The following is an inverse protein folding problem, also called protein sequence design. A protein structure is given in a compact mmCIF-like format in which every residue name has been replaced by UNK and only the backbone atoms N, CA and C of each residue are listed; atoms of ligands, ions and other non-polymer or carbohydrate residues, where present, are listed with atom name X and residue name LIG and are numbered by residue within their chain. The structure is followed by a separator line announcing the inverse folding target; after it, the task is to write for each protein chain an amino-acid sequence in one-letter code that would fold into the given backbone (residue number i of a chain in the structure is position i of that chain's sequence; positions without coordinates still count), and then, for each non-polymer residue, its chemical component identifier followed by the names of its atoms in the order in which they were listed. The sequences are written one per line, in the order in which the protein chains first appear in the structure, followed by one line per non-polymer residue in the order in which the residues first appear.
data_IF_455079751407
#
_entry.id   IF_455079751407
#
_cell.length_a   1.000
_cell.length_b   1.000
_cell.length_c   1.000
_cell.angle_alpha   90.00
_cell.angle_beta   90.00
_cell.angle_gamma   90.00
#
_symmetry.space_group_name_H-M   'P 1'
#
loop_
_entity.id
_entity.type
_entity.pdbx_description
1 polymer ?
#
# COMPACT_ATOMS: atom_id res chain seq x y z
N UNK A 1 -46.57 -44.47 -13.12
CA UNK A 1 -46.73 -43.08 -13.30
C UNK A 1 -45.36 -42.65 -12.78
N UNK A 2 -44.49 -42.54 -14.01
CA UNK A 2 -43.08 -42.51 -13.28
C UNK A 2 -43.06 -40.87 -13.93
N UNK A 3 -42.42 -39.94 -13.29
CA UNK A 3 -42.23 -38.59 -13.06
C UNK A 3 -40.92 -38.64 -13.31
N UNK A 4 -40.46 -38.69 -14.99
CA UNK A 4 -39.25 -38.30 -15.29
C UNK A 4 -38.41 -36.81 -15.59
N UNK A 5 -37.88 -36.77 -14.30
CA UNK A 5 -37.02 -35.39 -14.67
C UNK A 5 -35.75 -35.85 -15.40
N UNK A 6 -35.77 -35.62 -16.50
CA UNK A 6 -34.84 -35.50 -17.47
C UNK A 6 -34.09 -34.12 -17.24
N UNK A 7 -32.97 -34.23 -16.98
CA UNK A 7 -32.22 -32.96 -16.71
C UNK A 7 -31.13 -32.97 -17.61
N UNK A 8 -31.85 -32.48 -18.77
CA UNK A 8 -31.34 -31.73 -20.23
C UNK A 8 -30.29 -31.57 -19.70
N UNK A 9 -28.84 -31.61 -20.16
CA UNK A 9 -27.61 -31.48 -19.97
C UNK A 9 -27.32 -29.88 -20.89
N UNK A 10 -26.92 -28.90 -20.28
CA UNK A 10 -26.69 -27.47 -20.81
C UNK A 10 -25.72 -27.43 -22.01
N UNK A 11 -25.75 -27.07 -23.02
CA UNK A 11 -24.58 -27.35 -23.72
C UNK A 11 -24.09 -26.49 -23.98
N UNK A 12 -23.06 -25.61 -23.35
CA UNK A 12 -22.67 -24.88 -23.14
C UNK A 12 -21.58 -24.70 -24.34
N UNK A 13 -21.38 -23.33 -25.38
CA UNK A 13 -20.24 -23.31 -26.10
C UNK A 13 -18.83 -23.52 -25.79
N UNK A 14 -17.98 -24.50 -26.32
CA UNK A 14 -17.00 -24.94 -26.39
C UNK A 14 -15.60 -23.73 -26.13
N UNK A 15 -16.61 -23.15 -27.14
CA UNK A 15 -15.03 -21.31 -27.20
C UNK A 15 -15.37 -21.04 -25.69
N UNK A 16 -16.37 -20.62 -25.16
CA UNK A 16 -16.79 -20.36 -23.77
C UNK A 16 -15.58 -21.14 -22.46
N UNK A 17 -16.06 -22.25 -22.38
CA UNK A 17 -15.76 -23.49 -21.58
C UNK A 17 -13.83 -23.11 -21.74
N UNK A 18 -13.20 -23.00 -22.93
CA UNK A 18 -12.05 -23.07 -23.11
C UNK A 18 -11.33 -21.82 -22.27
N UNK A 19 -12.09 -20.90 -22.19
CA UNK A 19 -11.87 -19.40 -21.66
C UNK A 19 -11.89 -19.75 -20.03
N UNK A 20 -11.96 -20.73 -19.35
CA UNK A 20 -12.02 -20.81 -17.67
C UNK A 20 -10.85 -21.22 -17.75
N UNK A 21 -10.17 -22.03 -18.56
CA UNK A 21 -8.81 -22.84 -18.34
C UNK A 21 -7.89 -22.01 -18.38
N UNK A 22 -8.23 -21.15 -19.17
CA UNK A 22 -6.76 -19.52 -19.41
C UNK A 22 -7.08 -18.75 -18.17
N UNK A 23 -8.25 -18.08 -17.69
CA UNK A 23 -8.32 -17.58 -16.47
C UNK A 23 -7.85 -18.05 -15.43
N UNK A 24 -7.97 -19.60 -14.97
CA UNK A 24 -7.74 -20.34 -13.87
C UNK A 24 -6.01 -20.55 -13.73
N UNK A 25 -5.22 -20.80 -15.27
CA UNK A 25 -4.32 -21.28 -14.89
C UNK A 25 -2.74 -20.15 -15.08
N UNK A 26 -3.30 -19.23 -16.34
CA UNK A 26 -2.23 -18.26 -16.91
C UNK A 26 -1.98 -17.04 -16.49
N UNK A 27 -0.92 -16.05 -17.08
CA UNK A 27 -0.26 -14.77 -16.76
C UNK A 27 -1.41 -13.72 -16.12
N UNK A 28 -0.72 -12.34 -16.07
CA UNK A 28 -2.07 -11.68 -15.58
C UNK A 28 -2.72 -10.90 -17.48
N UNK A 29 -1.29 -11.01 -18.31
CA UNK A 29 -1.65 -10.78 -19.84
C UNK A 29 -2.80 -11.47 -20.43
N UNK A 30 -2.57 -13.04 -20.27
CA UNK A 30 -3.36 -13.98 -20.49
C UNK A 30 -4.75 -13.71 -20.33
N UNK A 31 -4.50 -13.06 -18.84
CA UNK A 31 -6.10 -13.25 -18.32
C UNK A 31 -6.73 -11.98 -18.67
N UNK A 32 -5.89 -10.89 -18.82
CA UNK A 32 -7.19 -10.02 -19.85
C UNK A 32 -7.35 -10.24 -20.76
N UNK A 33 -6.44 -10.66 -21.54
CA UNK A 33 -6.93 -11.63 -23.23
C UNK A 33 -8.38 -12.41 -23.07
N UNK A 34 -7.97 -13.23 -22.15
CA UNK A 34 -9.22 -14.20 -22.04
C UNK A 34 -10.36 -13.83 -21.47
N UNK A 35 -9.96 -12.45 -21.02
CA UNK A 35 -11.56 -11.93 -20.00
C UNK A 35 -12.43 -11.12 -21.08
N UNK A 36 -11.05 -10.54 -21.99
CA UNK A 36 -11.76 -9.61 -23.24
C UNK A 36 -12.63 -10.84 -23.83
N UNK A 37 -11.74 -11.37 -24.68
CA UNK A 37 -12.98 -12.77 -25.55
C UNK A 37 -13.69 -13.67 -24.48
N UNK A 38 -14.09 -13.71 -23.53
CA UNK A 38 -15.33 -14.12 -22.96
C UNK A 38 -16.29 -13.20 -22.88
N UNK A 39 -16.13 -12.18 -22.44
CA UNK A 39 -16.67 -11.14 -23.25
C UNK A 39 -17.73 -10.84 -24.10
N UNK A 40 -17.09 -10.71 -25.10
CA UNK A 40 -17.42 -10.14 -26.53
C UNK A 40 -17.93 -11.76 -26.46
N UNK A 41 -17.51 -12.93 -26.07
CA UNK A 41 -18.61 -14.32 -26.72
C UNK A 41 -19.76 -14.46 -26.07
N UNK A 42 -19.70 -13.77 -24.70
CA UNK A 42 -20.99 -13.73 -23.75
C UNK A 42 -21.81 -12.59 -24.72
N UNK A 43 -21.48 -11.57 -25.04
CA UNK A 43 -22.27 -10.41 -25.37
C UNK A 43 -22.92 -11.00 -26.93
N UNK A 44 -22.09 -12.11 -27.97
CA UNK A 44 -23.03 -12.62 -28.96
C UNK A 44 -24.20 -13.48 -28.82
N UNK A 45 -23.67 -14.17 -27.69
CA UNK A 45 -24.77 -14.96 -27.12
C UNK A 45 -25.97 -13.95 -26.65
N UNK A 46 -25.80 -13.28 -25.48
CA UNK A 46 -26.61 -12.84 -24.86
C UNK A 46 -27.84 -11.87 -26.12
N UNK A 47 -27.10 -11.34 -27.51
CA UNK A 47 -28.06 -10.36 -27.99
C UNK A 47 -28.77 -11.44 -28.76
N UNK A 48 -28.98 -12.82 -28.44
CA UNK A 48 -29.82 -13.92 -29.21
C UNK A 48 -30.45 -13.87 -27.91
N UNK A 49 -30.52 -13.62 -27.06
CA UNK A 49 -31.95 -13.88 -26.22
C UNK A 49 -32.72 -12.33 -26.66
N UNK A 50 -33.90 -12.50 -25.17
CA UNK A 50 -34.80 -11.68 -24.94
C UNK A 50 -33.19 -10.44 -24.04
N UNK A 51 -34.03 -9.46 -23.65
CA UNK A 51 -33.24 -7.84 -23.65
C UNK A 51 -33.21 -8.65 -22.23
N UNK A 52 -34.14 -9.22 -21.56
CA UNK A 52 -35.05 -9.03 -20.12
C UNK A 52 -34.03 -10.73 -19.64
N UNK A 53 -33.95 -11.31 -20.11
CA UNK A 53 -33.62 -12.90 -19.68
C UNK A 53 -32.00 -13.22 -20.32
N UNK A 54 -31.49 -13.52 -19.15
CA UNK A 54 -29.64 -14.11 -18.85
C UNK A 54 -29.95 -15.49 -19.86
N UNK A 55 -28.98 -15.01 -21.09
CA UNK A 55 -28.61 -16.30 -21.92
C UNK A 55 -28.05 -17.43 -20.81
N UNK A 56 -28.63 -18.50 -21.44
CA UNK A 56 -28.18 -19.74 -20.61
C UNK A 56 -26.53 -19.42 -20.74
N UNK A 57 -26.03 -19.63 -21.69
CA UNK A 57 -24.21 -18.98 -21.52
C UNK A 57 -23.72 -18.26 -20.22
N UNK A 58 -24.53 -17.19 -20.41
CA UNK A 58 -24.18 -15.98 -19.30
C UNK A 58 -24.24 -16.31 -17.85
N UNK A 59 -26.06 -16.63 -17.91
CA UNK A 59 -26.10 -17.15 -16.64
C UNK A 59 -24.88 -18.64 -15.96
N UNK A 60 -24.27 -19.41 -16.83
CA UNK A 60 -23.74 -20.66 -16.34
C UNK A 60 -22.18 -19.92 -16.44
N UNK A 61 -21.73 -18.25 -16.58
CA UNK A 61 -20.66 -17.99 -16.71
C UNK A 61 -20.62 -16.99 -15.44
N UNK A 62 -21.67 -16.71 -15.14
CA UNK A 62 -21.55 -15.62 -14.08
C UNK A 62 -21.27 -16.98 -12.63
N UNK A 63 -22.49 -17.87 -12.49
CA UNK A 63 -22.47 -18.78 -11.45
C UNK A 63 -21.14 -19.82 -11.74
N UNK A 64 -20.36 -19.91 -12.60
CA UNK A 64 -19.14 -20.73 -12.45
C UNK A 64 -17.90 -19.92 -11.99
N UNK A 65 -18.14 -18.39 -12.71
CA UNK A 65 -17.13 -17.77 -11.92
C UNK A 65 -17.10 -17.36 -10.41
N UNK A 66 -18.23 -17.22 -9.97
CA UNK A 66 -19.17 -16.89 -8.40
C UNK A 66 -18.26 -17.79 -7.91
N UNK A 67 -18.43 -19.71 -8.17
CA UNK A 67 -18.00 -20.80 -7.42
C UNK A 67 -16.54 -20.61 -7.03
N UNK A 68 -15.77 -20.18 -8.63
CA UNK A 68 -14.71 -20.17 -8.85
C UNK A 68 -13.64 -19.42 -7.72
N UNK A 69 -14.29 -18.31 -6.73
CA UNK A 69 -13.79 -17.35 -6.57
C UNK A 69 -13.35 -17.65 -5.08
N UNK A 70 -13.81 -19.12 -4.50
CA UNK A 70 -13.47 -20.07 -3.35
C UNK A 70 -12.37 -20.89 -3.77
N UNK A 71 -12.04 -21.03 -4.93
CA UNK A 71 -11.25 -22.00 -5.63
C UNK A 71 -9.78 -21.44 -4.26
N UNK A 72 -8.60 -22.67 -4.27
CA UNK A 72 -7.88 -23.02 -3.41
C UNK A 72 -7.26 -22.01 -4.22
N UNK A 73 -7.14 -22.30 -5.63
CA UNK A 73 -5.49 -21.47 -6.29
C UNK A 73 -5.97 -20.08 -6.45
N UNK A 74 -4.97 -19.37 -6.15
CA UNK A 74 -4.74 -17.79 -6.54
C UNK A 74 -4.75 -17.83 -7.78
N UNK A 75 -4.38 -17.83 -8.46
CA UNK A 75 -4.56 -17.50 -9.93
C UNK A 75 -5.84 -17.47 -10.43
N UNK A 76 -6.49 -18.96 -10.18
CA UNK A 76 -7.90 -18.99 -10.61
C UNK A 76 -9.20 -18.06 -9.88
N UNK A 77 -8.67 -17.73 -8.23
CA UNK A 77 -9.39 -16.45 -7.88
C UNK A 77 -8.92 -15.30 -8.16
N UNK A 78 -7.95 -15.08 -9.08
CA UNK A 78 -7.13 -13.73 -9.66
C UNK A 78 -8.10 -13.79 -10.95
N UNK A 79 -8.09 -14.65 -12.06
CA UNK A 79 -9.05 -14.19 -13.47
C UNK A 79 -10.49 -14.69 -13.25
N UNK A 80 -10.84 -15.23 -12.26
CA UNK A 80 -12.78 -15.10 -12.29
C UNK A 80 -12.80 -14.11 -11.87
N UNK A 81 -12.18 -13.34 -10.69
CA UNK A 81 -12.47 -12.05 -10.33
C UNK A 81 -12.65 -10.74 -11.19
N UNK A 82 -11.24 -10.42 -11.98
CA UNK A 82 -11.17 -10.05 -13.50
C UNK A 82 -12.33 -10.16 -14.16
N UNK A 83 -12.33 -11.36 -14.31
CA UNK A 83 -13.69 -11.62 -15.64
C UNK A 83 -15.03 -11.35 -15.32
N UNK A 84 -15.17 -11.59 -13.77
CA UNK A 84 -16.51 -11.23 -13.17
C UNK A 84 -16.74 -9.75 -13.12
N UNK A 85 -15.93 -8.99 -12.65
CA UNK A 85 -16.20 -7.97 -12.69
C UNK A 85 -16.24 -7.15 -14.21
N UNK A 86 -15.67 -7.67 -14.90
CA UNK A 86 -16.17 -7.04 -16.51
C UNK A 86 -17.35 -7.70 -17.10
N UNK A 87 -17.99 -9.06 -16.81
CA UNK A 87 -18.69 -8.83 -17.03
C UNK A 87 -20.15 -8.29 -16.21
N UNK A 88 -19.88 -8.05 -14.67
CA UNK A 88 -21.05 -7.49 -14.08
C UNK A 88 -20.77 -5.44 -14.32
N UNK A 89 -19.89 -5.10 -15.28
CA UNK A 89 -19.95 -3.88 -15.62
C UNK A 89 -20.71 -4.20 -17.29
N UNK A 90 -20.62 -4.74 -18.33
CA UNK A 90 -21.04 -4.72 -19.41
C UNK A 90 -22.09 -5.53 -19.64
N UNK A 91 -22.86 -6.53 -18.87
CA UNK A 91 -24.26 -6.99 -18.80
C UNK A 91 -25.33 -6.38 -17.98
N UNK A 92 -26.06 -5.19 -18.50
CA UNK A 92 -27.07 -4.28 -17.47
C UNK A 92 -28.14 -5.66 -17.22
N UNK A 93 -28.43 -6.66 -17.87
CA UNK A 93 -29.17 -7.68 -17.11
C UNK A 93 -28.48 -8.45 -16.29
N UNK A 94 -27.68 -8.75 -15.69
CA UNK A 94 -27.41 -9.24 -14.21
C UNK A 94 -27.32 -8.36 -13.04
N UNK A 95 -29.08 -8.38 -12.56
CA UNK A 95 -28.96 -7.26 -11.41
C UNK A 95 -28.01 -8.06 -10.14
N UNK A 96 -28.19 -6.96 -9.64
CA UNK A 96 -27.41 -6.72 -7.96
C UNK A 96 -28.16 -7.98 -7.19
N UNK A 97 -29.01 -7.77 -7.12
CA UNK A 97 -30.32 -9.15 -6.72
C UNK A 97 -29.79 -10.29 -6.64
N UNK A 98 -30.22 -10.75 -8.10
CA UNK A 98 -29.61 -12.34 -8.68
C UNK A 98 -27.76 -12.50 -8.45
N UNK A 99 -27.28 -11.35 -8.62
CA UNK A 99 -25.96 -11.57 -8.27
C UNK A 99 -25.28 -12.09 -6.69
N UNK A 100 -25.85 -11.30 -5.62
CA UNK A 100 -26.29 -11.17 -4.13
C UNK A 100 -26.49 -12.38 -3.51
N UNK A 101 -27.75 -13.27 -4.41
CA UNK A 101 -28.50 -14.57 -4.28
C UNK A 101 -27.41 -15.52 -4.59
N UNK A 102 -26.72 -15.41 -5.62
CA UNK A 102 -25.65 -16.14 -6.40
C UNK A 102 -24.23 -16.03 -5.33
N UNK A 103 -24.05 -15.62 -4.55
CA UNK A 103 -23.03 -15.40 -3.39
C UNK A 103 -23.52 -16.43 -2.28
N UNK A 104 -24.83 -16.16 -1.94
CA UNK A 104 -25.34 -16.49 -0.79
C UNK A 104 -25.82 -17.92 -1.24
N UNK A 105 -25.61 -18.17 -2.24
CA UNK A 105 -25.83 -19.87 -2.59
C UNK A 105 -25.04 -20.94 -3.15
N UNK A 106 -23.65 -19.87 -3.46
CA UNK A 106 -22.34 -20.67 -3.92
C UNK A 106 -21.04 -20.82 -2.67
N UNK A 107 -21.45 -19.90 -2.50
CA UNK A 107 -20.29 -19.17 -1.29
C UNK A 107 -20.28 -19.71 0.04
N UNK A 108 -21.99 -19.79 0.54
CA UNK A 108 -21.96 -20.23 2.09
C UNK A 108 -21.48 -21.75 2.72
N UNK A 109 -20.77 -21.87 3.59
CA UNK A 109 -19.98 -22.43 4.46
C UNK A 109 -20.92 -23.70 4.75
N UNK A 110 -20.64 -25.01 3.92
CA UNK A 110 -21.61 -26.30 4.18
C UNK A 110 -21.16 -26.77 5.73
N UNK A 111 -22.12 -27.50 7.07
CA UNK A 111 -22.10 -27.57 7.80
C UNK A 111 -20.36 -28.44 8.14
N UNK A 112 -20.11 -29.34 7.40
CA UNK A 112 -19.44 -30.53 7.51
C UNK A 112 -17.80 -29.80 6.48
N UNK A 113 -17.35 -28.75 6.59
CA UNK A 113 -16.11 -28.51 5.98
C UNK A 113 -14.98 -27.88 6.91
N UNK A 114 -13.40 -28.83 6.56
CA UNK A 114 -12.36 -28.05 7.21
C UNK A 114 -11.62 -26.64 7.31
N UNK A 115 -11.50 -26.26 7.91
CA UNK A 115 -10.60 -25.08 8.39
C UNK A 115 -10.16 -23.84 7.28
N UNK A 116 -9.81 -24.57 6.21
CA UNK A 116 -9.06 -24.55 4.73
C UNK A 116 -10.25 -23.85 3.88
N UNK A 117 -10.93 -24.74 3.62
CA UNK A 117 -12.12 -24.67 3.08
C UNK A 117 -12.93 -23.10 3.47
N UNK A 118 -13.31 -23.00 4.66
CA UNK A 118 -14.36 -22.20 5.71
C UNK A 118 -13.33 -20.78 5.06
N UNK A 119 -11.64 -21.00 5.19
CA UNK A 119 -11.02 -19.72 4.89
C UNK A 119 -11.45 -19.60 3.09
N UNK A 120 -11.29 -20.01 2.65
CA UNK A 120 -11.16 -19.89 1.01
C UNK A 120 -12.90 -19.48 0.46
N UNK A 121 -14.00 -20.19 1.12
CA UNK A 121 -14.98 -19.66 1.36
C UNK A 121 -15.40 -18.04 1.36
N UNK A 122 -14.86 -17.49 2.85
CA UNK A 122 -14.59 -16.00 3.31
C UNK A 122 -13.74 -15.09 2.06
N UNK A 123 -12.95 -16.01 1.97
CA UNK A 123 -11.95 -14.74 0.70
C UNK A 123 -12.96 -14.84 -0.49
N UNK A 124 -13.35 -15.92 -0.94
CA UNK A 124 -14.22 -15.70 -2.27
C UNK A 124 -15.53 -15.03 -1.73
N UNK A 125 -16.03 -14.75 -0.82
CA UNK A 125 -17.35 -13.86 -0.17
C UNK A 125 -16.76 -12.47 -0.51
N UNK A 126 -15.65 -12.57 0.37
CA UNK A 126 -15.11 -10.83 -0.05
C UNK A 126 -14.81 -10.44 -1.30
N UNK A 127 -13.94 -11.20 -2.35
CA UNK A 127 -13.63 -11.06 -3.53
C UNK A 127 -15.04 -11.05 -4.35
N UNK A 128 -15.98 -12.06 -4.14
CA UNK A 128 -17.42 -11.65 -4.79
C UNK A 128 -18.23 -10.08 -4.64
N UNK A 129 -18.08 -9.69 -2.99
CA UNK A 129 -18.54 -8.34 -2.77
C UNK A 129 -17.28 -7.45 -3.41
N UNK A 130 -16.05 -7.23 -3.61
CA UNK A 130 -15.03 -6.62 -4.51
C UNK A 130 -15.29 -6.51 -6.06
N UNK A 131 -16.15 -7.82 -6.55
CA UNK A 131 -16.33 -7.53 -7.57
C UNK A 131 -17.45 -6.34 -8.34
N UNK A 132 -18.62 -6.62 -7.28
CA UNK A 132 -19.47 -6.01 -7.18
C UNK A 132 -19.69 -4.60 -7.24
N UNK A 133 -18.53 -3.85 -5.96
CA UNK A 133 -17.97 -2.66 -6.10
C UNK A 133 -17.84 -2.46 -6.98
N UNK A 134 -16.62 -3.18 -8.12
CA UNK A 134 -15.43 -2.34 -8.71
C UNK A 134 -15.79 -2.19 -10.01
N UNK A 135 -16.86 -2.90 -10.23
CA UNK A 135 -18.04 -3.10 -11.53
C UNK A 135 -18.62 -1.91 -11.56
N UNK A 136 -18.87 -1.19 -10.60
CA UNK A 136 -19.76 0.16 -10.21
C UNK A 136 -21.07 -0.31 -10.57
N UNK A 137 -21.75 -1.36 -10.44
CA UNK A 137 -22.73 -2.26 -10.07
C UNK A 137 -23.73 -2.48 -9.28
N UNK A 138 -22.92 -1.99 -7.91
CA UNK A 138 -23.58 -1.81 -6.90
C UNK A 138 -24.50 -0.56 -6.67
N UNK A 139 -24.07 0.41 -7.45
CA UNK A 139 -24.43 1.71 -7.77
C UNK A 139 -25.95 1.79 -8.65
N UNK A 140 -26.35 0.85 -9.33
CA UNK A 140 -27.11 0.99 -10.00
C UNK A 140 -28.18 0.15 -9.80
N UNK A 141 -28.02 -0.90 -8.25
CA UNK A 141 -29.68 -1.01 -7.23
C UNK A 141 -29.73 0.10 -6.09
N UNK A 142 -30.62 -0.72 -5.91
CA UNK A 142 -31.37 0.21 -5.34
C UNK A 142 -30.24 0.00 -3.52
N UNK A 143 -30.22 1.19 -3.08
CA UNK A 143 -29.52 1.89 -1.79
C UNK A 143 -29.67 0.44 -0.96
N UNK A 144 -30.62 -0.26 -0.31
CA UNK A 144 -30.61 -1.42 0.66
C UNK A 144 -29.36 -2.54 0.28
N UNK A 145 -28.77 -2.57 -1.30
CA UNK A 145 -27.75 -3.68 -1.30
C UNK A 145 -26.66 -2.78 -0.50
N UNK A 146 -26.01 -1.44 -0.95
CA UNK A 146 -25.40 -0.65 -0.51
C UNK A 146 -25.21 -1.41 1.09
N UNK A 147 -26.21 -1.31 1.88
CA UNK A 147 -26.39 -1.59 3.35
C UNK A 147 -26.02 -2.92 3.31
N UNK A 148 -26.68 -4.03 2.64
CA UNK A 148 -26.45 -5.43 2.81
C UNK A 148 -25.23 -5.75 2.34
N UNK A 149 -24.44 -5.25 1.45
CA UNK A 149 -22.79 -5.57 0.97
C UNK A 149 -21.78 -4.84 2.57
N UNK A 150 -22.59 -3.96 2.78
CA UNK A 150 -21.44 -3.13 4.15
C UNK A 150 -21.12 -4.38 5.29
N UNK A 151 -23.05 -4.61 5.33
CA UNK A 151 -23.13 -5.70 6.27
C UNK A 151 -22.31 -7.21 6.17
N UNK A 152 -22.15 -7.52 5.35
CA UNK A 152 -21.58 -8.97 4.66
C UNK A 152 -20.06 -8.78 4.64
N UNK A 153 -19.27 -7.35 4.11
CA UNK A 153 -17.88 -7.04 4.46
C UNK A 153 -17.53 -7.00 5.70
N UNK A 154 -18.53 -6.44 7.03
CA UNK A 154 -18.11 -6.24 8.81
C UNK A 154 -18.17 -7.97 9.01
N UNK A 155 -19.25 -8.39 8.45
CA UNK A 155 -19.31 -9.94 9.14
C UNK A 155 -18.15 -10.94 8.34
N UNK A 156 -17.41 -10.71 7.25
CA UNK A 156 -16.62 -11.66 7.21
C UNK A 156 -15.68 -11.11 7.91
N UNK A 157 -15.28 -9.40 7.78
CA UNK A 157 -14.08 -9.06 8.32
C UNK A 157 -13.26 -9.45 9.42
N UNK A 158 -14.20 -9.94 10.85
CA UNK A 158 -14.20 -10.69 11.99
C UNK A 158 -14.01 -12.17 11.96
N UNK A 159 -14.46 -12.50 10.91
CA UNK A 159 -13.86 -14.27 10.99
C UNK A 159 -12.28 -14.62 10.39
N UNK A 160 -11.25 -13.35 10.06
CA UNK A 160 -9.86 -13.65 10.14
C UNK A 160 -9.61 -12.33 10.36
N UNK A 161 -8.17 -12.18 10.78
CA UNK A 161 -7.27 -11.18 10.35
C UNK A 161 -6.76 -10.47 9.40
N UNK A 162 -6.45 -11.90 8.46
CA UNK A 162 -6.30 -11.79 6.83
C UNK A 162 -7.57 -10.96 6.16
N UNK A 163 -9.17 -10.75 6.38
CA UNK A 163 -9.84 -11.06 5.75
C UNK A 163 -10.18 -9.45 6.16
N UNK A 164 -9.75 -8.74 7.51
CA UNK A 164 -10.28 -7.52 8.02
C UNK A 164 -9.66 -6.68 6.51
N UNK A 165 -8.92 -6.45 6.10
CA UNK A 165 -7.84 -5.48 5.55
C UNK A 165 -8.48 -5.48 4.38
N UNK A 166 -9.12 -6.33 3.51
CA UNK A 166 -9.58 -6.67 2.39
C UNK A 166 -11.14 -6.21 2.06
N UNK A 167 -11.85 -6.44 3.46
CA UNK A 167 -13.08 -5.82 3.57
C UNK A 167 -12.89 -4.46 3.53
N UNK A 168 -12.58 -4.08 4.59
CA UNK A 168 -12.73 -2.77 4.85
C UNK A 168 -12.16 -1.69 3.76
N UNK A 169 -11.02 -2.30 3.27
CA UNK A 169 -10.78 -1.48 1.39
C UNK A 169 -12.01 -1.78 0.79
N UNK A 170 -12.96 -3.00 0.93
CA UNK A 170 -14.31 -2.62 0.31
C UNK A 170 -15.14 -1.58 0.64
N UNK A 171 -15.33 -1.26 2.03
CA UNK A 171 -16.17 -0.13 2.21
C UNK A 171 -15.30 0.84 2.34
N UNK A 172 -14.06 1.02 2.35
CA UNK A 172 -13.80 2.48 1.82
C UNK A 172 -14.00 2.94 0.23
N UNK A 173 -13.96 1.79 -0.63
CA UNK A 173 -14.50 1.68 -2.24
C UNK A 173 -15.78 1.74 -2.53
N UNK A 174 -16.88 1.90 -1.46
CA UNK A 174 -18.18 2.24 -1.39
C UNK A 174 -18.50 3.69 -1.40
N UNK A 175 -17.87 4.05 0.42
CA UNK A 175 -17.43 5.40 0.38
C UNK A 175 -17.56 6.14 -0.66
N UNK A 176 -15.78 6.04 -1.44
CA UNK A 176 -15.34 6.80 -2.05
C UNK A 176 -16.87 7.08 -3.74
N UNK A 177 -17.34 6.59 -3.70
CA UNK A 177 -18.38 6.10 -4.93
C UNK A 177 -19.71 6.39 -4.95
N UNK A 178 -20.19 6.39 -3.81
CA UNK A 178 -21.79 6.62 -3.40
C UNK A 178 -22.06 8.61 -2.95
N UNK A 179 -23.15 8.75 -2.72
CA UNK A 179 -23.17 10.06 -2.68
C UNK A 179 -23.36 10.20 -1.43
N UNK A 180 -23.77 11.49 -0.90
CA UNK A 180 -23.60 12.02 0.50
C UNK A 180 -24.99 11.48 1.08
N UNK A 181 -26.35 11.92 0.31
CA UNK A 181 -27.53 10.97 0.77
C UNK A 181 -27.18 9.59 0.96
N UNK A 182 -26.83 8.80 -0.16
CA UNK A 182 -27.06 7.31 0.24
C UNK A 182 -25.93 7.14 1.37
N UNK A 183 -24.83 7.87 1.65
CA UNK A 183 -24.14 7.34 2.45
C UNK A 183 -24.98 7.63 3.91
N UNK A 184 -25.19 8.68 4.44
CA UNK A 184 -25.91 9.29 5.14
C UNK A 184 -27.38 8.05 5.20
N UNK A 185 -27.97 7.71 4.92
CA UNK A 185 -28.90 6.94 4.68
C UNK A 185 -28.63 5.16 4.74
N UNK A 186 -27.63 4.60 4.13
CA UNK A 186 -27.55 3.46 3.72
C UNK A 186 -25.79 2.95 4.34
N UNK A 187 -24.83 3.79 4.35
CA UNK A 187 -23.46 3.67 4.54
C UNK A 187 -23.57 3.55 6.51
N UNK A 188 -23.50 5.05 6.89
CA UNK A 188 -23.57 5.51 7.78
C UNK A 188 -24.38 4.84 9.05
N UNK A 189 -25.30 4.20 9.31
CA UNK A 189 -25.57 3.51 10.42
C UNK A 189 -24.83 2.26 10.83
N UNK A 190 -24.24 1.44 9.49
CA UNK A 190 -23.60 0.63 9.80
C UNK A 190 -22.20 0.58 10.19
N UNK A 191 -21.59 1.18 9.79
CA UNK A 191 -20.07 1.82 9.87
C UNK A 191 -20.20 3.48 11.42
N UNK A 192 -20.56 3.26 11.55
CA UNK A 192 -20.68 4.85 12.47
C UNK A 192 -20.20 4.47 14.55
N UNK A 193 -20.38 3.30 14.46
CA UNK A 193 -19.96 2.66 15.82
C UNK A 193 -18.87 2.42 15.96
N UNK A 194 -18.45 2.14 14.64
CA UNK A 194 -16.78 1.82 14.85
C UNK A 194 -16.04 2.90 14.78
N UNK A 195 -16.67 4.09 14.25
CA UNK A 195 -15.82 5.25 13.55
C UNK A 195 -15.88 6.15 15.31
N UNK A 196 -16.79 5.92 16.35
CA UNK A 196 -17.28 6.75 17.51
C UNK A 196 -16.47 6.06 18.65
N UNK A 197 -15.45 4.59 18.24
CA UNK A 197 -14.97 4.48 19.60
C UNK A 197 -13.27 5.14 19.67
N UNK A 198 -13.39 5.78 18.69
CA UNK A 198 -11.91 7.09 18.84
C UNK A 198 -11.08 6.18 18.69
N UNK A 199 -9.71 6.89 19.93
CA UNK A 199 -8.85 6.47 19.63
C UNK A 199 -8.23 5.23 20.10
N UNK A 200 -9.29 4.83 21.03
CA UNK A 200 -9.24 3.65 22.11
C UNK A 200 -9.64 2.80 21.07
N UNK A 201 -10.20 2.55 20.15
CA UNK A 201 -10.94 1.59 19.24
C UNK A 201 -10.32 1.30 17.76
N UNK A 202 -9.17 2.23 17.59
CA UNK A 202 -8.61 2.79 16.13
C UNK A 202 -7.55 1.68 15.44
N UNK A 203 -8.18 1.26 14.87
CA UNK A 203 -7.07 0.18 14.06
C UNK A 203 -6.90 0.87 12.98
N UNK A 204 -5.71 0.32 12.26
CA UNK A 204 -5.41 0.99 10.70
C UNK A 204 -6.54 0.84 9.80
N UNK A 205 -7.06 -0.42 9.78
CA UNK A 205 -8.56 -0.26 8.66
C UNK A 205 -9.60 0.79 9.29
N UNK A 206 -9.88 0.96 10.52
CA UNK A 206 -10.92 2.12 11.46
C UNK A 206 -10.38 3.46 10.98
N UNK A 207 -8.92 3.56 11.05
CA UNK A 207 -8.16 5.17 10.72
C UNK A 207 -8.76 5.06 9.15
N UNK A 208 -8.30 4.74 8.43
CA UNK A 208 -8.46 4.54 6.50
C UNK A 208 -9.75 4.71 6.72
N UNK A 209 -10.91 4.42 7.18
CA UNK A 209 -12.15 4.28 7.25
C UNK A 209 -12.50 5.60 7.57
N UNK A 210 -11.80 6.46 8.82
CA UNK A 210 -11.97 7.58 9.03
C UNK A 210 -11.74 8.63 7.89
N UNK A 211 -10.67 8.19 7.26
CA UNK A 211 -10.16 9.14 6.85
C UNK A 211 -11.19 9.78 5.40
N UNK A 212 -11.26 8.40 5.03
CA UNK A 212 -11.46 8.19 3.64
C UNK A 212 -13.23 8.51 3.62
N UNK A 213 -14.07 8.62 4.55
CA UNK A 213 -15.04 9.22 5.57
C UNK A 213 -15.07 10.94 4.99
N UNK A 214 -14.11 10.97 5.48
CA UNK A 214 -13.67 12.66 5.99
C UNK A 214 -13.85 13.30 4.62
N UNK A 215 -13.22 12.78 3.89
CA UNK A 215 -12.99 12.99 2.29
C UNK A 215 -13.59 13.11 1.99
N UNK A 216 -14.68 12.37 1.79
CA UNK A 216 -15.87 12.22 0.70
C UNK A 216 -17.06 12.41 1.11
N UNK A 217 -17.16 12.55 2.50
CA UNK A 217 -18.30 12.75 3.38
C UNK A 217 -18.32 13.75 4.65
N UNK A 218 -17.73 14.84 4.25
CA UNK A 218 -16.63 15.33 5.32
C UNK A 218 -18.51 16.35 6.39
N UNK A 219 -19.76 16.01 5.81
CA UNK A 219 -20.66 16.58 6.59
C UNK A 219 -21.09 16.06 7.76
N UNK A 220 -20.73 14.55 7.42
CA UNK A 220 -21.16 13.84 8.93
C UNK A 220 -19.59 13.34 10.02
N UNK A 221 -18.90 13.38 8.67
CA UNK A 221 -17.36 12.90 9.73
C UNK A 221 -16.84 14.15 10.09
N UNK A 222 -17.61 15.54 10.39
CA UNK A 222 -16.91 17.31 10.73
C UNK A 222 -16.13 17.11 11.91
N UNK A 223 -15.56 18.33 12.18
CA UNK A 223 -14.48 18.86 13.22
C UNK A 223 -15.75 18.55 14.22
N UNK A 224 -16.85 18.77 14.48
CA UNK A 224 -17.40 18.44 15.83
C UNK A 224 -17.88 16.99 16.22
N UNK A 225 -17.98 16.08 15.12
CA UNK A 225 -17.96 14.47 15.40
C UNK A 225 -16.49 14.15 16.18
N UNK A 226 -15.23 14.79 15.67
CA UNK A 226 -13.89 14.46 16.03
C UNK A 226 -14.04 15.14 17.55
N UNK A 227 -14.75 16.28 17.50
CA UNK A 227 -14.12 16.72 19.04
C UNK A 227 -15.25 15.71 20.34
N UNK A 228 -16.16 15.35 19.44
CA UNK A 228 -17.61 14.26 20.44
C UNK A 228 -16.33 13.26 20.87
N UNK A 229 -16.15 12.06 20.13
CA UNK A 229 -15.68 10.90 19.32
C UNK A 229 -14.29 11.05 19.53
N UNK A 230 -13.06 12.17 18.95
CA UNK A 230 -12.13 11.71 19.36
C UNK A 230 -10.95 12.27 19.92
N UNK A 231 -11.74 13.33 20.78
CA UNK A 231 -11.31 14.49 21.68
C UNK A 231 -10.43 15.25 20.84
N UNK A 232 -10.77 15.53 19.62
CA UNK A 232 -9.67 16.52 19.08
C UNK A 232 -10.58 16.99 17.81
N UNK A 233 -9.64 18.03 16.88
CA UNK A 233 -10.54 18.98 15.87
C UNK A 233 -9.88 18.82 14.46
N UNK A 234 -8.28 18.58 14.58
CA UNK A 234 -7.72 17.91 13.81
C UNK A 234 -6.77 16.40 14.19
N UNK A 235 -6.82 15.42 13.38
CA UNK A 235 -6.23 14.31 13.56
C UNK A 235 -4.78 14.03 13.55
N UNK A 236 -4.15 14.74 12.26
CA UNK A 236 -2.79 15.31 12.34
C UNK A 236 -2.02 15.99 13.32
N UNK A 237 -1.65 15.67 14.59
CA UNK A 237 -1.01 17.00 15.68
C UNK A 237 -0.27 15.92 16.63
N UNK A 238 0.43 17.26 16.96
CA UNK A 238 1.76 16.71 17.62
C UNK A 238 1.03 15.94 19.18
N UNK A 239 0.25 16.12 19.71
CA UNK A 239 -0.48 15.32 20.61
C UNK A 239 -1.21 13.67 20.19
N UNK A 240 -1.21 13.64 18.94
CA UNK A 240 -1.18 12.11 18.52
C UNK A 240 -0.37 11.52 17.88
N UNK A 241 1.08 11.94 18.45
CA UNK A 241 2.17 11.19 17.12
C UNK A 241 2.23 10.22 17.48
N UNK A 242 2.34 9.65 19.13
CA UNK A 242 2.50 8.08 19.31
C UNK A 242 1.22 7.33 18.55
N UNK A 243 0.01 7.99 18.61
CA UNK A 243 -1.08 6.71 18.31
C UNK A 243 -0.86 6.73 16.78
N UNK A 244 -1.04 7.91 16.11
CA UNK A 244 -0.64 7.67 14.51
C UNK A 244 0.97 7.02 14.22
N UNK A 245 1.85 6.63 14.71
CA UNK A 245 2.58 5.88 14.58
C UNK A 245 2.65 4.88 15.27
N UNK A 246 2.06 4.16 16.14
CA UNK A 246 1.41 2.81 16.24
C UNK A 246 0.56 2.52 14.98
N UNK A 247 -0.39 2.95 14.56
CA UNK A 247 -0.84 2.98 13.36
C UNK A 247 -0.46 2.84 12.13
N UNK A 248 0.70 3.47 12.08
CA UNK A 248 1.72 3.75 10.85
C UNK A 248 2.54 2.21 11.13
N UNK A 249 3.01 2.09 12.40
CA UNK A 249 3.69 0.60 12.54
C UNK A 249 2.99 -0.54 12.12
N UNK A 250 1.66 -0.79 12.83
CA UNK A 250 1.19 -1.99 12.07
C UNK A 250 1.07 -1.81 10.40
N UNK A 251 0.58 -0.45 10.03
CA UNK A 251 0.63 -0.64 8.14
C UNK A 251 1.80 -0.95 7.77
N UNK A 252 3.17 -0.68 8.40
CA UNK A 252 4.14 -0.85 7.47
C UNK A 252 4.94 -2.44 7.74
N UNK A 253 4.73 -2.81 9.10
CA UNK A 253 5.43 -3.86 9.82
C UNK A 253 4.51 -5.88 9.19
N UNK A 254 2.77 -5.27 8.87
CA UNK A 254 2.31 -5.97 8.06
C UNK A 254 2.80 -6.00 6.95
N UNK A 255 3.99 -5.62 6.35
CA UNK A 255 4.54 -5.70 4.79
C UNK A 255 5.56 -6.41 5.04
N UNK A 256 6.44 -6.69 6.03
CA UNK A 256 7.65 -7.06 6.78
C UNK A 256 7.20 -8.65 6.63
N UNK A 257 6.15 -9.37 6.94
CA UNK A 257 5.70 -10.55 6.92
C UNK A 257 5.12 -11.84 5.90
N UNK A 258 4.56 -10.59 4.65
CA UNK A 258 4.00 -11.29 3.80
C UNK A 258 3.04 -10.40 2.85
N UNK A 259 3.29 -10.77 1.16
CA UNK A 259 2.61 -10.05 0.35
C UNK A 259 2.56 -8.67 0.27
N UNK A 260 3.54 -7.37 -0.36
CA UNK A 260 3.14 -6.30 -0.17
C UNK A 260 1.62 -6.02 -0.87
N UNK A 261 1.02 -5.06 0.20
CA UNK A 261 -0.49 -4.69 -0.02
C UNK A 261 -0.33 -3.39 -0.72
N UNK A 262 -0.23 -3.32 -1.79
CA UNK A 262 -0.06 -2.12 -2.54
C UNK A 262 -0.59 -0.59 -1.81
N UNK A 263 -1.99 -0.67 -1.22
CA UNK A 263 -2.93 0.21 -0.51
C UNK A 263 -2.66 0.47 0.56
N UNK A 264 -2.33 -0.96 1.56
CA UNK A 264 -1.60 0.01 3.01
C UNK A 264 -0.44 0.38 2.81
N UNK A 265 0.23 0.06 2.25
CA UNK A 265 1.85 0.53 1.83
C UNK A 265 1.31 2.25 1.43
N UNK A 266 0.92 2.51 0.57
CA UNK A 266 0.25 4.10 -0.12
C UNK A 266 -0.36 4.68 1.27
N UNK A 267 -1.24 3.99 1.90
CA UNK A 267 -2.22 4.59 3.26
C UNK A 267 -0.69 4.74 4.52
N UNK A 268 0.49 4.29 4.34
CA UNK A 268 1.44 4.61 5.27
C UNK A 268 2.80 5.25 4.99
N UNK A 269 2.86 5.69 3.38
CA UNK A 269 3.62 6.41 2.98
C UNK A 269 3.15 7.85 3.26
N UNK A 270 1.44 7.88 2.87
CA UNK A 270 0.32 9.31 3.52
C UNK A 270 0.56 9.72 4.63
N UNK A 271 0.60 8.76 5.45
CA UNK A 271 0.32 9.21 7.27
C UNK A 271 2.08 9.45 7.14
N UNK A 272 2.90 8.91 6.91
CA UNK A 272 3.99 9.12 7.20
C UNK A 272 4.20 10.74 6.49
N UNK A 273 4.17 11.26 5.12
CA UNK A 273 4.14 12.41 4.77
C UNK A 273 3.47 13.76 5.87
N UNK A 274 2.42 12.66 5.91
CA UNK A 274 1.45 14.37 7.27
C UNK A 274 2.39 14.09 8.65
N UNK A 275 3.08 13.15 9.42
CA UNK A 275 3.60 12.98 10.29
C UNK A 275 5.31 13.33 10.08
N UNK A 276 5.85 13.46 9.03
CA UNK A 276 7.23 14.63 8.73
C UNK A 276 7.06 15.94 9.24
N UNK A 277 6.01 16.75 9.56
CA UNK A 277 6.29 18.08 9.75
C UNK A 277 5.74 18.31 11.10
N UNK A 278 5.67 17.13 12.47
CA UNK A 278 5.04 17.46 13.51
C UNK A 278 6.41 16.75 14.21
N UNK A 279 7.15 16.55 13.54
CA UNK A 279 8.85 16.13 14.12
C UNK A 279 9.18 16.76 15.00
N UNK A 280 9.40 16.74 16.33
CA UNK A 280 10.33 17.91 17.00
C UNK A 280 11.39 17.47 18.03
N UNK A 281 11.90 16.15 17.86
CA UNK A 281 12.33 15.76 18.68
C UNK A 281 13.88 14.58 17.18
N UNK A 282 14.94 14.46 17.48
CA UNK A 282 15.41 13.37 16.76
C UNK A 282 15.16 11.94 17.06
N UNK A 283 14.70 12.08 18.36
CA UNK A 283 13.82 10.43 18.74
C UNK A 283 12.76 10.33 18.38
N UNK A 284 12.06 10.73 17.60
CA UNK A 284 10.46 10.96 16.96
C UNK A 284 10.88 11.03 15.52
N UNK A 285 12.01 11.81 15.08
CA UNK A 285 12.64 11.27 13.61
C UNK A 285 12.92 9.98 13.67
N UNK A 286 14.07 9.52 14.51
CA UNK A 286 14.51 8.38 14.29
C UNK A 286 13.15 7.04 14.41
N UNK A 287 12.27 7.04 15.32
CA UNK A 287 11.65 6.35 15.16
C UNK A 287 10.65 6.11 13.93
N UNK A 288 10.16 7.14 14.00
CA UNK A 288 9.65 7.95 12.31
C UNK A 288 9.94 7.08 11.15
N UNK A 289 11.22 6.96 11.11
CA UNK A 289 12.55 6.74 10.27
C UNK A 289 13.54 5.55 10.50
N UNK A 290 12.30 4.34 11.21
CA UNK A 290 12.96 3.48 10.83
C UNK A 290 13.27 2.74 9.91
N UNK A 291 14.65 1.64 10.36
CA UNK A 291 15.36 0.64 9.55
C UNK A 291 14.00 0.37 8.26
N UNK A 292 13.21 -0.16 8.56
CA UNK A 292 12.12 -0.97 7.97
C UNK A 292 11.40 0.09 6.99
N UNK A 293 11.13 1.29 7.43
CA UNK A 293 10.31 2.53 6.66
C UNK A 293 11.26 2.52 5.71
N UNK A 294 12.72 3.31 5.70
CA UNK A 294 13.35 3.51 4.79
C UNK A 294 13.77 2.74 3.79
N UNK A 295 13.70 1.01 4.47
CA UNK A 295 14.11 0.40 3.11
C UNK A 295 13.06 0.34 2.09
N UNK A 296 12.02 0.13 3.13
CA UNK A 296 10.57 0.21 1.93
C UNK A 296 10.30 1.14 1.39
N UNK A 297 10.43 2.47 1.54
CA UNK A 297 10.58 3.68 1.05
C UNK A 297 11.51 3.30 -0.09
N UNK A 298 12.88 3.65 -0.30
CA UNK A 298 14.29 3.21 -1.31
C UNK A 298 13.63 2.12 -1.99
N UNK A 299 13.15 1.06 -1.92
CA UNK A 299 13.07 0.02 -2.83
C UNK A 299 11.74 0.16 -3.54
N UNK A 300 10.00 1.49 -2.84
CA UNK A 300 9.46 1.63 -4.21
C UNK A 300 9.59 3.14 -4.61
N UNK A 301 10.47 3.55 -4.52
CA UNK A 301 10.62 4.80 -4.97
C UNK A 301 12.00 4.79 -5.88
N UNK A 302 12.68 3.61 -6.10
CA UNK A 302 13.31 3.19 -7.24
C UNK A 302 12.94 2.10 -8.01
N UNK A 303 12.41 1.16 -7.48
CA UNK A 303 11.23 0.05 -8.12
C UNK A 303 11.01 0.32 -9.75
N UNK A 304 10.76 -0.81 -10.32
CA UNK A 304 10.52 -0.82 -11.69
C UNK A 304 8.65 -0.93 -12.01
N UNK A 305 8.05 0.03 -10.69
CA UNK A 305 6.81 0.46 -10.31
C UNK A 305 6.80 1.07 -12.09
N UNK A 306 5.52 1.27 -12.91
CA UNK A 306 5.40 2.19 -14.05
C UNK A 306 4.61 3.34 -13.25
N UNK A 307 5.43 4.05 -13.96
CA UNK A 307 4.85 5.72 -13.71
C UNK A 307 3.58 6.02 -13.48
N UNK A 308 2.55 5.37 -13.96
CA UNK A 308 0.80 5.24 -12.89
C UNK A 308 0.60 4.57 -12.05
N UNK A 309 1.33 4.04 -11.43
CA UNK A 309 1.03 3.54 -9.73
C UNK A 309 1.27 4.80 -8.82
N UNK A 310 0.34 5.06 -7.90
CA UNK A 310 0.12 6.08 -6.90
C UNK A 310 1.33 5.71 -6.10
N UNK A 311 1.51 4.62 -5.68
CA UNK A 311 3.00 3.94 -4.68
C UNK A 311 3.85 4.83 -5.49
N UNK A 312 4.53 5.28 -6.32
CA UNK A 312 5.24 5.43 -6.67
C UNK A 312 5.70 7.38 -6.82
N UNK A 313 3.99 7.55 -6.66
CA UNK A 313 3.91 9.48 -6.54
C UNK A 313 4.20 9.37 -4.96
N UNK A 314 3.77 8.94 -3.94
CA UNK A 314 3.67 9.36 -2.55
C UNK A 314 5.23 8.74 -2.21
N UNK A 315 5.61 7.90 -2.81
CA UNK A 315 6.95 7.96 -2.54
C UNK A 315 7.98 8.61 -2.94
N UNK A 316 7.60 9.57 -4.32
CA UNK A 316 8.78 10.51 -4.91
C UNK A 316 8.39 12.09 -4.26
N UNK A 317 6.81 12.04 -3.75
CA UNK A 317 6.37 13.32 -2.90
C UNK A 317 7.22 13.28 -1.48
N UNK A 318 7.58 11.93 -1.22
CA UNK A 318 8.12 11.70 0.38
C UNK A 318 9.32 11.88 0.28
N UNK A 319 9.97 11.84 -0.77
CA UNK A 319 11.21 12.37 -0.89
C UNK A 319 11.81 13.95 -0.70
N UNK A 320 10.95 14.52 -1.28
CA UNK A 320 10.48 16.21 -1.83
C UNK A 320 10.26 16.60 -0.24
N UNK A 321 9.48 16.09 0.34
CA UNK A 321 9.12 16.17 1.76
C UNK A 321 10.15 16.36 2.88
N UNK A 322 11.57 14.91 2.50
CA UNK A 322 12.22 14.96 2.95
C UNK A 322 13.29 15.83 3.10
N UNK A 323 13.54 16.56 2.03
CA UNK A 323 14.42 18.17 1.58
C UNK A 323 13.42 19.48 2.07
N UNK A 324 12.04 18.92 2.22
CA UNK A 324 11.09 20.80 2.42
C UNK A 324 11.65 20.76 4.02
N UNK A 325 11.40 19.54 5.30
CA UNK A 325 11.71 19.69 6.52
C UNK A 325 13.60 19.48 6.84
N UNK A 326 14.21 19.44 5.32
CA UNK A 326 15.62 19.40 6.21
C UNK A 326 16.07 20.74 5.85
N UNK A 327 15.17 21.71 5.08
CA UNK A 327 15.49 23.02 4.54
C UNK A 327 14.76 24.30 5.47
N UNK A 328 13.98 23.57 6.63
CA UNK A 328 12.98 24.42 7.38
C UNK A 328 13.06 23.97 8.92
N UNK A 329 14.36 22.87 8.97
CA UNK A 329 15.03 22.64 10.68
C UNK A 329 15.91 23.53 10.83
N UNK A 330 15.58 23.93 11.58
CA UNK A 330 17.03 24.69 12.30
C UNK A 330 17.93 23.93 13.66
N UNK A 331 17.59 22.69 13.49
CA UNK A 331 17.64 21.84 14.37
C UNK A 331 18.44 20.68 14.29
N UNK A 332 19.87 20.94 14.18
CA UNK A 332 20.96 19.74 14.01
C UNK A 332 20.78 18.32 13.92
N UNK A 333 21.00 17.99 15.58
CA UNK A 333 20.00 16.46 15.36
C UNK A 333 18.72 15.48 14.81
N UNK A 334 18.20 16.59 13.92
CA UNK A 334 16.98 16.39 13.02
C UNK A 334 17.38 15.85 12.05
N UNK A 335 18.20 16.56 11.55
CA UNK A 335 18.85 16.74 10.20
C UNK A 335 20.00 15.55 10.16
N UNK A 336 20.47 15.24 11.30
CA UNK A 336 21.39 14.05 11.76
C UNK A 336 20.92 12.92 11.72
N UNK A 337 19.45 12.67 12.13
CA UNK A 337 18.85 11.57 12.40
C UNK A 337 18.40 10.80 10.64
N UNK A 338 18.02 11.96 10.54
CA UNK A 338 17.38 11.56 8.45
C UNK A 338 18.56 11.37 8.16
N UNK A 339 19.71 12.01 8.14
CA UNK A 339 20.75 11.51 7.57
C UNK A 339 21.31 9.78 8.05
N UNK A 340 21.56 10.18 8.87
CA UNK A 340 21.99 7.85 9.54
C UNK A 340 20.91 7.42 9.21
N UNK A 341 19.67 7.53 9.19
CA UNK A 341 18.55 6.61 9.14
C UNK A 341 18.97 6.11 7.55
N UNK A 342 19.24 6.83 6.59
CA UNK A 342 19.18 7.00 5.00
C UNK A 342 20.34 6.16 5.08
N UNK A 343 21.70 6.36 5.38
CA UNK A 343 22.91 6.53 4.79
C UNK A 343 22.76 4.73 5.50
N UNK A 344 22.49 4.29 6.62
CA UNK A 344 22.73 3.36 7.23
C UNK A 344 22.26 2.09 6.73
N UNK A 345 21.43 2.24 6.00
CA UNK A 345 20.40 1.82 5.31
C UNK A 345 20.61 1.05 3.58
N UNK A 346 21.37 0.06 3.79
CA UNK A 346 22.41 -0.73 2.96
C UNK A 346 22.02 -0.42 1.47
N UNK A 347 22.29 -0.35 0.67
CA UNK A 347 22.60 -0.27 -1.33
C UNK A 347 21.57 0.13 -1.44
N UNK A 348 21.23 1.58 -1.71
CA UNK A 348 20.86 2.60 -3.07
C UNK A 348 20.42 1.87 -4.47
N UNK A 349 19.74 1.20 -4.82
CA UNK A 349 20.02 0.61 -6.13
C UNK A 349 19.41 1.82 -7.31
N UNK A 350 19.62 2.71 -7.34
CA UNK A 350 18.57 3.79 -7.89
C UNK A 350 18.90 5.08 -8.07
N UNK A 351 18.83 5.98 -9.59
CA UNK A 351 19.09 6.91 -9.67
C UNK A 351 18.17 8.19 -9.02
N UNK A 352 16.76 7.89 -8.42
CA UNK A 352 16.44 8.83 -7.51
C UNK A 352 16.49 9.09 -6.01
N UNK A 353 16.91 7.76 -5.10
CA UNK A 353 17.42 7.68 -3.84
C UNK A 353 18.90 8.59 -4.12
N UNK A 354 19.53 8.43 -4.99
CA UNK A 354 20.87 8.96 -5.26
C UNK A 354 20.24 10.95 -5.09
N UNK A 355 19.91 11.39 -5.82
CA UNK A 355 19.29 12.85 -6.45
C UNK A 355 19.11 12.92 -5.42
N UNK A 356 17.63 12.34 -4.50
CA UNK A 356 17.30 12.54 -3.27
C UNK A 356 18.03 13.18 -2.43
N UNK A 357 19.22 11.76 -2.00
CA UNK A 357 20.33 12.28 -1.18
C UNK A 357 20.77 13.26 -1.33
N UNK A 358 21.79 13.94 -2.63
CA UNK A 358 22.34 14.85 -2.79
C UNK A 358 21.66 16.51 -2.77
N UNK A 359 20.38 16.22 -2.52
CA UNK A 359 19.84 17.48 -2.43
C UNK A 359 19.66 17.60 -0.82
N UNK A 360 19.76 16.36 -0.27
CA UNK A 360 19.52 16.50 1.51
C UNK A 360 21.07 17.05 1.84
N UNK A 361 21.53 16.48 1.61
CA UNK A 361 23.47 17.11 1.93
C UNK A 361 23.61 18.48 1.27
N UNK A 362 22.96 18.86 0.49
CA UNK A 362 22.47 20.80 0.00
C UNK A 362 22.09 21.08 1.36
N UNK A 363 21.02 20.58 2.01
CA UNK A 363 20.24 21.38 2.60
C UNK A 363 20.90 21.39 4.43
N UNK A 364 21.88 21.04 4.72
CA UNK A 364 22.73 20.92 5.89
C UNK A 364 22.91 22.11 6.68
N UNK A 365 22.25 22.27 7.83
CA UNK A 365 23.35 23.18 8.62
C UNK A 365 24.81 23.59 8.88
N UNK A 366 25.33 24.57 8.57
CA UNK A 366 26.52 24.51 9.42
C UNK A 366 27.05 23.15 10.38
N UNK A 367 26.50 23.42 11.41
CA UNK A 367 26.37 22.27 12.78
C UNK A 367 26.60 20.85 12.35
N UNK A 368 24.87 20.28 11.68
CA UNK A 368 24.55 18.74 11.04
C UNK A 368 25.76 19.00 10.04
N UNK A 369 26.21 19.48 9.49
CA UNK A 369 27.54 19.11 8.23
C UNK A 369 28.80 18.59 9.05
N UNK A 370 28.80 19.50 10.09
CA UNK A 370 30.41 19.24 10.71
C UNK A 370 30.03 17.46 11.32
N UNK A 371 28.90 17.31 12.05
CA UNK A 371 28.58 16.03 12.59
C UNK A 371 28.20 15.45 11.91
N UNK A 372 27.95 15.23 10.41
CA UNK A 372 27.58 14.11 9.35
C UNK A 372 28.94 13.51 8.69
N UNK A 373 29.87 15.03 8.80
CA UNK A 373 31.18 14.92 8.14
C UNK A 373 31.62 13.64 9.24
N UNK A 374 31.83 14.05 10.24
CA UNK A 374 32.53 13.78 11.22
C UNK A 374 31.92 11.99 11.31
N UNK A 375 30.56 11.81 11.62
CA UNK A 375 29.74 10.54 11.53
C UNK A 375 30.29 9.44 10.08
N UNK A 376 30.31 10.05 8.85
CA UNK A 376 30.75 9.47 7.91
C UNK A 376 32.01 9.36 7.61
N UNK A 377 33.12 10.07 7.96
CA UNK A 377 34.45 9.61 8.21
C UNK A 377 34.90 8.53 9.34
N UNK A 378 34.20 8.09 10.48
CA UNK A 378 33.92 7.50 11.26
C UNK A 378 33.75 5.55 10.89
N UNK A 379 32.67 6.13 10.36
CA UNK A 379 31.78 4.94 9.51
C UNK A 379 32.71 4.43 8.35
N UNK A 380 33.10 5.26 7.95
CA UNK A 380 33.88 4.32 6.83
C UNK A 380 35.36 3.88 7.51
N UNK A 381 36.06 4.73 8.58
CA UNK A 381 37.01 4.15 9.19
C UNK A 381 37.04 2.77 9.89
N UNK A 382 35.46 2.28 10.40
CA UNK A 382 35.25 0.73 10.93
C UNK A 382 34.81 0.38 9.81
N UNK A 383 34.77 0.41 8.72
CA UNK A 383 34.11 -0.42 7.90
C UNK A 383 35.29 -0.54 6.79
N UNK A 384 36.70 0.24 7.21
CA UNK A 384 37.98 -0.24 6.27
C UNK A 384 38.44 -1.24 7.26
N UNK A 385 38.55 -1.06 8.49
CA UNK A 385 39.24 -1.54 10.02
C UNK A 385 38.41 -3.27 9.92
N UNK A 386 36.98 -3.50 9.17
CA UNK A 386 35.93 -4.95 9.24
C UNK A 386 37.24 -5.47 8.31
N UNK A 387 37.56 -6.88 9.04
CA UNK A 387 38.01 -7.93 8.04
C UNK A 387 37.40 -8.64 7.31
N UNK A 388 35.74 -8.41 6.83
CA UNK A 388 34.76 -9.19 6.19
C UNK A 388 34.69 -8.57 4.31
N UNK A 389 35.65 -9.61 3.34
CA UNK A 389 35.47 -9.34 2.40
C UNK A 389 34.12 -9.37 1.21
N UNK A 390 33.19 -8.81 1.67
CA UNK A 390 32.18 -9.10 1.27
C UNK A 390 31.53 -7.63 0.28
N UNK A 391 31.71 -7.96 -0.94
CA UNK A 391 31.45 -6.58 -2.12
C UNK A 391 30.39 -6.11 -1.55
N UNK A 392 29.96 -6.02 -0.61
CA UNK A 392 28.51 -4.85 0.29
C UNK A 392 29.27 -3.92 0.71
N UNK A 393 30.52 -3.99 1.27
CA UNK A 393 31.23 -2.63 1.40
C UNK A 393 31.37 -1.45 0.23
N UNK A 394 31.79 -1.96 -0.95
CA UNK A 394 32.03 -1.16 -2.08
C UNK A 394 30.96 -0.10 -2.18
N UNK A 395 29.96 -0.92 -2.70
CA UNK A 395 28.64 0.39 -3.10
C UNK A 395 28.20 1.47 -1.86
N UNK A 396 28.11 0.63 -0.42
CA UNK A 396 27.97 1.96 0.12
C UNK A 396 29.21 3.03 0.81
N UNK A 397 30.62 2.26 0.71
CA UNK A 397 31.56 3.31 0.79
C UNK A 397 31.79 4.27 -0.21
N UNK A 398 31.54 3.85 -1.38
CA UNK A 398 31.29 5.14 -2.34
C UNK A 398 30.64 5.97 -2.40
N UNK A 399 29.13 5.60 -1.93
CA UNK A 399 27.80 6.89 -1.20
C UNK A 399 28.45 7.85 -0.52
N UNK A 400 29.03 7.04 0.78
CA UNK A 400 29.84 7.89 1.68
C UNK A 400 30.86 8.51 1.01
N UNK A 401 31.83 7.97 0.13
CA UNK A 401 32.93 8.93 -0.20
C UNK A 401 32.16 10.13 -1.01
N UNK A 402 31.18 9.98 -2.12
CA UNK A 402 30.58 10.64 -2.40
C UNK A 402 30.02 12.11 -1.89
N UNK A 403 28.98 11.67 -0.61
CA UNK A 403 28.69 12.49 0.41
C UNK A 403 29.75 13.50 1.01
N UNK A 404 30.96 12.59 1.34
CA UNK A 404 32.12 13.55 1.74
C UNK A 404 32.50 14.68 0.86
N UNK A 405 32.54 14.42 -0.77
CA UNK A 405 32.71 15.47 -1.88
C UNK A 405 31.72 15.84 -1.53
N UNK A 406 30.88 15.85 -1.81
CA UNK A 406 30.00 16.93 -1.69
C UNK A 406 29.94 18.09 -0.97
N UNK A 407 29.86 17.31 0.48
CA UNK A 407 30.49 18.67 1.90
C UNK A 407 31.49 19.26 1.62
N UNK A 408 32.40 18.95 0.91
CA UNK A 408 33.47 19.86 0.86
C UNK A 408 33.70 20.71 -0.36
N UNK A 409 32.47 20.97 -0.77
CA UNK A 409 31.77 22.20 -1.84
C UNK A 409 31.11 22.83 -1.44
N UNK A 410 30.43 22.50 -0.10
CA UNK A 410 29.00 23.76 0.53
C UNK A 410 30.25 24.88 0.88
N UNK A 411 29.18 25.64 1.00
CA UNK A 411 29.02 27.61 1.15
C UNK A 411 29.94 27.27 2.43
N UNK A 412 29.26 26.45 3.91
CA UNK A 412 29.41 26.53 5.17
C UNK A 412 30.51 26.11 5.20
N UNK A 413 31.19 24.87 4.55
CA UNK A 413 32.43 23.98 4.75
C UNK A 413 33.52 25.10 4.09
N UNK A 414 33.31 25.85 2.44
CA UNK A 414 34.16 26.38 1.94
C UNK A 414 34.42 28.22 3.52
N UNK A 415 33.64 28.25 3.70
CA UNK A 415 33.83 29.26 4.93
C UNK A 415 34.64 29.04 6.36
N UNK A 416 34.76 27.40 6.49
CA UNK A 416 35.46 26.82 7.42
C UNK A 416 36.70 26.42 7.42
N UNK A 417 38.13 26.63 6.61
CA UNK A 417 39.17 26.13 6.10
C UNK A 417 39.47 25.15 6.68
N UNK A 418 39.67 25.16 8.05
CA UNK A 418 40.06 24.08 8.67
C UNK A 418 39.22 23.32 8.89
N UNK A 419 38.01 22.98 8.88
CA UNK A 419 36.84 22.21 8.14
C UNK A 419 37.43 21.26 6.93
N UNK A 420 37.42 22.45 6.03
CA UNK A 420 36.98 21.80 5.00
C UNK A 420 38.83 20.80 4.14
N UNK A 421 39.96 21.71 5.11
CA UNK A 421 41.45 21.22 4.74
C UNK A 421 40.82 19.31 5.54
N UNK A 422 40.56 19.17 6.98
CA UNK A 422 39.95 17.98 7.29
C UNK A 422 39.34 16.83 6.31
N UNK A 423 38.45 17.47 5.80
CA UNK A 423 37.94 16.55 4.78
C UNK A 423 38.45 16.19 3.92
N UNK A 424 39.26 17.11 2.94
CA UNK A 424 40.20 17.13 1.86
C UNK A 424 41.07 15.97 2.54
N UNK A 425 42.11 16.10 3.42
CA UNK A 425 42.89 15.00 3.89
C UNK A 425 42.41 13.70 3.99
N UNK A 426 41.10 13.57 4.86
CA UNK A 426 40.67 12.66 4.74
C UNK A 426 39.82 11.73 3.30
N UNK A 427 39.55 12.72 2.20
CA UNK A 427 39.25 12.30 1.20
C UNK A 427 40.73 11.39 0.32
N UNK A 428 41.55 12.19 0.63
CA UNK A 428 42.53 12.16 -0.45
C UNK A 428 43.29 10.63 0.29
N UNK A 429 43.26 11.05 1.63
CA UNK A 429 43.79 10.09 2.39
C UNK A 429 42.82 8.81 1.74
N UNK A 430 42.10 8.43 1.59
CA UNK A 430 40.75 7.13 2.22
C UNK A 430 40.53 6.60 0.28
N UNK A 431 40.68 7.48 -0.11
CA UNK A 431 40.03 7.15 -1.52
C UNK A 431 40.64 6.89 -2.39
N UNK A 432 42.79 7.21 -2.34
CA UNK A 432 43.49 6.79 -3.32
C UNK A 432 44.39 5.96 -3.13
N UNK A 433 44.69 5.79 -1.00
CA UNK A 433 45.73 5.02 -0.33
C UNK A 433 45.28 3.81 0.05
N UNK A 434 45.52 2.56 0.15
CA UNK A 434 45.47 1.82 1.10
C UNK A 434 46.73 2.21 2.52
N UNK A 435 45.88 2.74 3.85
CA UNK A 435 46.56 3.15 5.12
C UNK A 435 47.03 1.97 5.29
N UNK A 436 48.47 1.43 5.63
CA UNK A 436 49.06 0.51 5.85
C UNK A 436 49.70 0.85 7.37
N UNK A 437 50.18 1.59 7.41
CA UNK A 437 50.79 2.41 9.54
C UNK A 437 50.35 3.85 9.16
N UNK A 438 49.74 3.82 10.58
CA UNK A 438 49.98 5.72 10.60
C UNK A 438 51.24 6.36 10.92
N UNK A 439 50.93 7.32 9.87
CA UNK A 439 52.31 8.71 9.74
C UNK A 439 51.70 9.57 11.28
N UNK A 440 52.98 9.92 11.95
CA UNK A 440 52.94 11.31 13.00
C UNK A 440 52.65 12.22 12.41
N UNK A 441 53.04 12.40 10.78
CA UNK A 441 52.94 13.60 9.84
C UNK A 441 51.50 14.04 9.61
N UNK A 442 50.86 12.66 9.63
CA UNK A 442 49.17 13.33 8.79
C UNK A 442 47.88 13.08 10.24
N UNK A 443 47.83 13.84 10.94
CA UNK A 443 46.77 13.39 11.96
C UNK A 443 45.76 12.80 11.15
N UNK A 444 45.49 11.21 11.77
CA UNK A 444 44.58 10.54 11.64
C UNK A 444 43.61 11.49 12.57
N UNK A 445 41.94 12.32 11.72
CA UNK A 445 41.19 12.22 12.78
C UNK A 445 40.18 11.09 13.20
N UNK A 446 40.82 10.77 14.30
CA UNK A 446 39.98 9.76 15.36
C UNK A 446 38.53 9.94 15.50
#
# INVERSE_FOLDING_TARGET
MTDSNETKALKIDKQILDKFWTLSESSSAEIIKATDQLVVLLKIKQKRNTETELSEELEYSVKRLVKGLASSRETARQGFSVALCQILRKFDVVTVEEFLNLISKHLKLPKKESKAEKGSSFLGESLAYLTLIQSGRLLQGDGQFIKKVIRGLLWVSEKRVYLKQICYNGICLIVQQISSEDFEQYAWPEIEGELKTGWEGCSADVFSLLITCRKHHSELVNKQFLKEHWKTKKLFKEDHFTKLWNILMVSIKCIVFGKSQVKLLNLGFHMLLELLPLVKTADEMRQLLSRETVKTWVKNVDGKLRDLNPLLTVTKTLGNEFVNVMKSCDNSDIQMAIMKCIVQTQGFPGNQTTKTLDSLVLQLSAEAEKDYGNYLMQTLIQQIRSVDPRPIGMMTSLHMLIHLRTLVTLSSTAADHKWQLQLLEFLMLHSYWKVIKESKAIKHVC
#
